data_IF_742114054517
#
_entry.id   IF_742114054517
#
_cell.length_a   1.000
_cell.length_b   1.000
_cell.length_c   1.000
_cell.angle_alpha   90.00
_cell.angle_beta   90.00
_cell.angle_gamma   90.00
#
_symmetry.space_group_name_H-M   'P 1'
#
loop_
_entity.id
_entity.type
_entity.pdbx_description
1 polymer ?
#
# COMPACT_ATOMS: atom_id res chain seq x y z
N UNK A 1 22.51 15.42 12.47
CA UNK A 1 21.82 15.95 11.56
C UNK A 1 20.79 16.12 10.77
N UNK A 2 20.63 17.09 10.25
CA UNK A 2 19.19 17.78 10.25
C UNK A 2 18.44 16.77 9.00
N UNK A 3 17.80 16.29 9.24
CA UNK A 3 16.83 15.08 8.03
C UNK A 3 15.98 15.91 7.34
N UNK A 4 16.42 16.66 6.55
CA UNK A 4 15.25 17.67 5.52
C UNK A 4 14.40 17.41 4.93
N UNK A 5 13.06 16.96 5.21
CA UNK A 5 11.87 16.18 5.04
C UNK A 5 11.30 17.10 4.05
N UNK A 6 12.69 17.96 2.97
CA UNK A 6 11.91 18.57 1.37
C UNK A 6 12.24 17.72 0.09
N UNK A 7 12.46 16.41 0.05
CA UNK A 7 12.16 15.68 -1.07
C UNK A 7 11.14 15.19 -1.65
N UNK A 8 10.03 15.53 -1.10
CA UNK A 8 8.68 14.69 -1.68
C UNK A 8 8.07 16.40 -2.71
N UNK A 9 9.03 16.77 -3.38
CA UNK A 9 7.89 17.85 -4.08
C UNK A 9 9.50 18.37 -5.24
N UNK A 10 9.49 17.55 -5.90
CA UNK A 10 10.56 18.29 -7.42
C UNK A 10 9.97 17.47 -7.92
N UNK A 11 8.77 17.32 -8.99
CA UNK A 11 8.19 17.61 -10.36
C UNK A 11 7.15 18.47 -10.75
N UNK A 12 8.20 19.66 -10.24
CA UNK A 12 6.79 20.66 -11.28
C UNK A 12 7.99 21.71 -11.54
N UNK A 13 8.62 22.49 -12.78
CA UNK A 13 8.56 23.52 -13.21
C UNK A 13 9.48 22.70 -14.62
N UNK A 14 8.85 22.89 -15.97
CA UNK A 14 9.09 23.24 -17.09
C UNK A 14 8.28 23.30 -18.08
N UNK A 15 7.40 24.91 -18.11
CA UNK A 15 6.45 25.23 -19.31
C UNK A 15 5.96 26.60 -18.94
N UNK A 16 6.61 27.42 -19.11
CA UNK A 16 6.08 29.54 -18.90
C UNK A 16 5.61 29.01 -20.37
N UNK A 17 4.12 29.83 -20.11
CA UNK A 17 3.27 30.27 -21.02
C UNK A 17 2.22 31.45 -20.14
N UNK A 18 2.98 32.49 -20.40
CA UNK A 18 2.18 33.75 -19.66
C UNK A 18 0.18 33.50 -19.80
N UNK A 19 -0.41 33.88 -19.55
CA UNK A 19 -1.51 34.28 -19.45
C UNK A 19 -2.00 35.13 -17.97
N UNK A 20 -1.76 36.51 -17.68
CA UNK A 20 -2.10 36.87 -16.98
C UNK A 20 -3.84 37.14 -16.46
N UNK A 21 -4.55 37.13 -15.25
CA UNK A 21 -5.40 37.76 -14.29
C UNK A 21 -5.28 38.15 -13.39
N UNK A 22 -5.11 39.24 -12.94
CA UNK A 22 -5.63 39.81 -11.37
C UNK A 22 -6.84 39.82 -10.81
N UNK A 23 -7.11 40.47 -9.68
CA UNK A 23 -8.05 40.50 -8.96
C UNK A 23 -7.81 39.33 -7.62
N UNK A 24 -8.16 39.84 -6.42
CA UNK A 24 -7.73 40.91 -5.63
C UNK A 24 -7.20 40.42 -4.11
N UNK A 25 -6.42 41.48 -3.27
CA UNK A 25 -6.72 41.05 -1.89
C UNK A 25 -7.49 40.82 -0.83
N UNK A 26 -7.26 39.77 0.08
CA UNK A 26 -8.14 40.26 1.37
C UNK A 26 -6.78 39.47 2.62
N UNK A 27 -6.89 40.67 3.50
CA UNK A 27 -6.58 40.86 4.32
C UNK A 27 -6.46 39.61 5.69
N UNK A 28 -5.15 39.64 6.35
CA UNK A 28 -5.00 39.17 7.13
C UNK A 28 -6.16 38.57 8.70
N UNK A 29 -5.69 37.74 9.60
CA UNK A 29 -6.05 38.13 10.67
C UNK A 29 -5.15 36.67 11.80
N UNK A 30 -4.18 37.45 12.50
CA UNK A 30 -3.57 36.94 13.72
C UNK A 30 -4.20 36.75 14.79
N UNK A 31 -4.07 34.75 15.11
CA UNK A 31 -4.83 35.05 16.64
C UNK A 31 -3.72 34.04 17.79
N UNK A 32 -2.94 35.02 18.78
CA UNK A 32 -2.40 34.11 19.35
C UNK A 32 -2.75 33.47 20.33
N UNK A 33 -2.17 32.12 20.60
CA UNK A 33 -2.81 31.62 21.83
C UNK A 33 -1.21 31.22 22.42
N UNK A 34 -1.65 31.44 24.28
CA UNK A 34 -0.68 31.30 25.17
C UNK A 34 -0.66 30.04 26.09
N UNK A 35 0.38 29.62 26.18
CA UNK A 35 1.24 28.55 26.85
C UNK A 35 0.19 28.62 28.16
N UNK A 36 -0.64 26.96 28.51
CA UNK A 36 -0.15 26.24 30.13
C UNK A 36 -0.37 25.11 29.81
N UNK A 37 1.00 24.56 30.69
CA UNK A 37 -0.11 23.45 31.86
C UNK A 37 -0.19 22.04 31.58
N UNK A 38 0.91 21.24 32.20
CA UNK A 38 0.75 19.99 31.98
C UNK A 38 -0.17 19.50 33.33
N UNK A 39 -0.86 18.53 32.96
CA UNK A 39 -0.99 17.47 33.90
C UNK A 39 -2.18 15.72 33.59
N UNK A 40 -1.79 14.88 33.56
CA UNK A 40 -2.24 13.51 34.12
C UNK A 40 -3.00 12.77 32.73
N UNK A 41 -2.43 11.96 31.91
CA UNK A 41 -3.27 11.29 30.80
C UNK A 41 -3.66 9.90 31.82
N UNK A 42 -4.89 10.37 31.64
CA UNK A 42 -5.80 8.81 32.26
C UNK A 42 -6.37 8.06 30.83
N UNK A 43 -6.73 7.03 31.21
CA UNK A 43 -6.84 5.63 30.04
C UNK A 43 -7.96 6.63 29.21
N UNK A 44 -8.92 7.44 29.16
CA UNK A 44 -10.02 8.25 28.11
C UNK A 44 -8.96 8.85 27.07
N UNK A 45 -7.94 9.06 26.96
CA UNK A 45 -7.23 9.52 25.85
C UNK A 45 -7.16 8.54 25.03
N UNK A 46 -7.32 7.09 24.64
CA UNK A 46 -7.10 6.24 23.60
C UNK A 46 -8.54 5.84 23.11
N UNK A 47 -10.22 6.47 23.66
CA UNK A 47 -10.68 6.70 22.69
C UNK A 47 -10.97 7.68 21.42
N UNK A 48 -10.48 8.88 22.50
CA UNK A 48 -10.29 10.38 21.94
C UNK A 48 -9.47 10.03 19.97
N UNK A 49 -8.73 9.12 20.38
CA UNK A 49 -7.30 8.73 18.93
C UNK A 49 -8.23 7.91 17.90
N UNK A 50 -8.67 7.41 17.85
CA UNK A 50 -9.69 6.36 17.12
C UNK A 50 -10.79 7.08 16.58
N UNK A 51 -11.21 8.16 17.16
CA UNK A 51 -12.17 9.65 16.76
C UNK A 51 -11.43 10.44 15.83
N UNK A 52 -10.39 10.82 16.13
CA UNK A 52 -9.15 11.90 14.99
C UNK A 52 -8.78 10.91 13.99
N UNK A 53 -8.44 9.74 14.19
CA UNK A 53 -7.89 9.27 12.76
C UNK A 53 -9.24 8.89 12.26
N UNK A 54 -10.25 8.69 12.60
CA UNK A 54 -11.68 8.34 11.73
C UNK A 54 -11.86 9.79 10.74
N UNK A 55 -11.43 11.51 11.21
CA UNK A 55 -11.87 12.29 10.69
C UNK A 55 -11.26 12.49 9.21
N UNK A 56 -10.10 11.82 8.67
CA UNK A 56 -9.84 11.87 7.50
C UNK A 56 -9.40 10.65 6.59
N UNK A 57 -10.34 9.96 6.78
CA UNK A 57 -11.14 8.55 5.84
C UNK A 57 -12.62 8.12 6.05
N UNK A 58 -13.22 9.31 5.22
CA UNK A 58 -14.61 8.77 5.60
C UNK A 58 -14.98 8.35 4.08
N UNK A 59 -14.19 7.52 3.10
CA UNK A 59 -15.40 6.49 2.44
C UNK A 59 -15.82 5.59 3.61
N UNK A 60 -16.87 5.71 3.59
CA UNK A 60 -18.15 4.57 5.07
C UNK A 60 -18.03 3.68 4.04
N UNK A 61 -16.78 2.45 4.55
CA UNK A 61 -17.21 1.17 4.43
C UNK A 61 -18.31 0.51 5.06
N UNK A 62 -20.14 0.67 4.78
CA UNK A 62 -20.62 0.40 5.48
C UNK A 62 -20.58 -1.14 5.72
N UNK A 63 -20.61 -1.53 7.25
CA UNK A 63 -20.36 -2.54 7.88
C UNK A 63 -21.61 -3.55 7.64
N UNK A 64 -21.52 -4.57 7.02
CA UNK A 64 -22.22 -5.75 6.98
C UNK A 64 -21.36 -6.64 7.70
N UNK A 65 -21.72 -6.99 8.77
CA UNK A 65 -22.19 -8.26 10.00
C UNK A 65 -22.01 -9.13 9.13
N UNK A 66 -20.88 -10.14 8.43
CA UNK A 66 -20.91 -11.35 7.92
C UNK A 66 -20.20 -12.43 8.74
N UNK A 67 -20.19 -12.49 9.62
CA UNK A 67 -19.59 -13.29 10.77
C UNK A 67 -19.04 -14.99 10.32
N UNK A 68 -20.28 -15.31 9.07
CA UNK A 68 -20.38 -16.90 8.63
C UNK A 68 -19.73 -17.24 7.78
N UNK A 69 -18.74 -16.57 7.26
CA UNK A 69 -17.73 -16.87 6.62
C UNK A 69 -16.46 -16.78 6.07
N UNK A 70 -15.81 -16.10 7.60
CA UNK A 70 -14.81 -16.44 8.16
C UNK A 70 -14.54 -17.73 9.11
N UNK A 71 -14.41 -18.74 7.87
CA UNK A 71 -13.62 -19.82 8.45
C UNK A 71 -12.59 -19.59 9.49
N UNK A 72 -11.61 -20.96 10.56
CA UNK A 72 -10.37 -20.18 11.28
C UNK A 72 -9.48 -20.28 9.80
N UNK A 73 -9.77 -21.00 8.68
CA UNK A 73 -8.90 -21.23 8.05
C UNK A 73 -8.21 -20.63 6.56
N UNK A 74 -9.09 -19.09 6.90
CA UNK A 74 -8.08 -17.86 6.01
C UNK A 74 -6.75 -17.34 6.62
N UNK A 75 -6.16 -17.86 7.33
CA UNK A 75 -4.59 -17.73 7.31
C UNK A 75 -3.93 -19.14 6.64
N UNK A 76 -4.75 -19.82 6.65
CA UNK A 76 -3.72 -21.02 5.88
C UNK A 76 -3.61 -20.77 4.25
N UNK A 77 -5.06 -19.93 4.03
CA UNK A 77 -4.71 -19.42 2.70
C UNK A 77 -3.57 -18.21 2.46
N UNK A 78 -2.85 -17.79 3.28
CA UNK A 78 -2.24 -16.64 2.97
C UNK A 78 -0.67 -16.88 3.43
N UNK A 79 0.06 -16.13 2.28
CA UNK A 79 1.57 -16.70 2.59
C UNK A 79 1.95 -16.08 3.61
N UNK A 80 1.18 -14.98 4.33
CA UNK A 80 1.65 -14.33 5.63
C UNK A 80 0.94 -14.38 6.29
N UNK A 81 1.24 -14.54 7.71
CA UNK A 81 0.28 -14.51 9.08
C UNK A 81 -0.13 -13.16 9.64
N UNK A 82 -1.62 -12.46 9.19
CA UNK A 82 -2.52 -11.38 9.63
C UNK A 82 -2.80 -11.66 10.47
N UNK A 83 -3.18 -10.78 11.38
CA UNK A 83 -4.14 -10.60 12.40
C UNK A 83 -5.41 -10.68 11.77
N UNK A 84 -6.57 -11.65 12.77
CA UNK A 84 -8.01 -11.79 12.33
C UNK A 84 -8.55 -10.39 11.83
N UNK A 85 -8.44 -9.48 12.94
CA UNK A 85 -9.12 -8.33 12.95
C UNK A 85 -8.70 -7.07 11.21
N UNK A 86 -7.46 -7.68 11.22
CA UNK A 86 -6.61 -7.06 9.63
C UNK A 86 -7.36 -7.38 8.44
N UNK A 87 -7.97 -9.00 8.60
CA UNK A 87 -8.45 -9.56 7.67
C UNK A 87 -9.67 -9.00 7.27
N UNK A 88 -10.81 -9.02 8.60
CA UNK A 88 -11.95 -8.99 8.66
C UNK A 88 -12.24 -7.56 7.86
N UNK A 89 -11.80 -6.20 8.95
CA UNK A 89 -12.16 -4.96 8.48
C UNK A 89 -11.17 -4.09 7.08
N UNK A 90 -10.21 -5.28 6.79
CA UNK A 90 -9.30 -4.68 5.04
C UNK A 90 -9.66 -5.60 3.88
N UNK A 91 -9.82 -6.27 4.39
CA UNK A 91 -9.96 -7.95 2.69
C UNK A 91 -11.36 -7.72 2.77
N UNK A 92 -12.58 -7.22 2.97
CA UNK A 92 -13.59 -7.27 2.32
C UNK A 92 -14.57 -8.56 1.52
N UNK A 93 -14.49 -10.11 2.13
CA UNK A 93 -14.59 -11.15 1.28
C UNK A 93 -15.66 -11.03 0.38
N UNK A 94 -16.46 -10.77 0.76
CA UNK A 94 -17.61 -10.72 0.19
C UNK A 94 -17.11 -9.56 -1.23
N UNK A 95 -16.56 -8.78 -1.24
CA UNK A 95 -16.59 -7.48 -2.37
C UNK A 95 -15.86 -8.67 -3.07
N UNK A 96 -14.72 -9.65 -2.84
CA UNK A 96 -13.62 -9.85 -3.59
C UNK A 96 -14.56 -11.14 -4.62
N UNK A 97 -15.46 -11.70 -3.66
CA UNK A 97 -16.70 -12.88 -4.42
C UNK A 97 -16.93 -11.82 -5.12
N UNK A 98 -17.91 -10.85 -5.24
CA UNK A 98 -18.57 -10.20 -6.26
C UNK A 98 -17.72 -9.79 -7.26
N UNK A 99 -16.35 -9.41 -7.26
CA UNK A 99 -15.25 -9.46 -8.15
C UNK A 99 -15.08 -9.92 -9.21
N UNK A 100 -14.67 -11.41 -8.43
CA UNK A 100 -15.14 -12.71 -9.02
C UNK A 100 -16.08 -13.17 -10.43
N UNK A 101 -17.14 -13.03 -9.09
CA UNK A 101 -18.55 -13.36 -10.05
C UNK A 101 -18.75 -12.44 -11.17
N UNK A 102 -18.65 -11.55 -11.09
CA UNK A 102 -18.84 -10.28 -11.94
C UNK A 102 -17.63 -10.83 -13.27
N UNK A 103 -16.39 -11.29 -13.27
CA UNK A 103 -15.12 -11.44 -14.02
C UNK A 103 -16.00 -13.29 -14.82
N UNK A 104 -16.09 -13.80 -14.02
CA UNK A 104 -16.73 -14.78 -14.52
C UNK A 104 -17.73 -14.90 -15.55
N UNK A 105 -18.96 -13.99 -15.15
CA UNK A 105 -20.46 -13.86 -15.83
C UNK A 105 -19.83 -13.10 -17.47
N UNK A 106 -18.49 -11.56 -17.42
CA UNK A 106 -18.10 -11.36 -18.24
C UNK A 106 -17.30 -12.10 -19.27
N UNK A 107 -16.91 -13.07 -18.84
CA UNK A 107 -15.72 -13.78 -19.85
C UNK A 107 -16.92 -14.88 -20.06
N UNK A 108 -18.62 -15.08 -20.29
CA UNK A 108 -19.18 -15.86 -20.69
C UNK A 108 -19.93 -14.85 -22.06
N UNK A 109 -20.09 -13.43 -21.56
CA UNK A 109 -20.39 -12.49 -22.44
C UNK A 109 -19.62 -12.28 -23.45
N UNK A 110 -18.13 -12.29 -23.34
CA UNK A 110 -16.99 -11.75 -24.10
C UNK A 110 -16.49 -12.27 -25.23
N UNK A 111 -16.14 -11.85 -26.14
CA UNK A 111 -15.32 -13.67 -27.14
C UNK A 111 -14.05 -13.45 -26.66
N UNK A 112 -13.76 -14.62 -27.01
CA UNK A 112 -12.08 -15.61 -26.30
C UNK A 112 -11.22 -14.54 -27.36
N UNK A 113 -11.30 -14.07 -28.68
CA UNK A 113 -10.45 -13.76 -29.29
C UNK A 113 -10.51 -11.95 -28.53
N UNK A 114 -10.91 -11.41 -28.07
CA UNK A 114 -11.28 -10.32 -27.21
C UNK A 114 -10.36 -10.11 -25.66
N UNK A 115 -10.68 -11.00 -25.16
CA UNK A 115 -9.80 -11.25 -23.63
C UNK A 115 -8.60 -11.43 -24.03
N UNK A 116 -8.17 -12.24 -25.02
CA UNK A 116 -6.90 -12.80 -25.51
C UNK A 116 -6.04 -11.46 -25.86
N UNK A 117 -7.06 -10.74 -26.59
CA UNK A 117 -6.05 -9.87 -27.14
C UNK A 117 -5.64 -8.40 -25.99
N UNK A 118 -6.73 -8.44 -25.53
CA UNK A 118 -6.67 -7.56 -23.81
C UNK A 118 -5.24 -8.30 -23.10
N UNK A 119 -5.68 -10.00 -22.78
CA UNK A 119 -4.25 -10.53 -22.30
C UNK A 119 -2.95 -10.24 -22.73
N UNK A 120 -2.58 -10.00 -24.50
CA UNK A 120 -1.77 -9.81 -24.65
C UNK A 120 -1.03 -8.40 -24.72
N UNK A 121 -2.20 -7.50 -24.83
CA UNK A 121 -1.96 -6.13 -24.40
C UNK A 121 -1.64 -5.66 -23.57
N UNK A 122 -2.13 -6.38 -22.41
CA UNK A 122 -1.78 -5.64 -21.02
C UNK A 122 -0.23 -6.39 -20.62
N UNK A 123 0.14 -7.79 -21.32
CA UNK A 123 1.50 -8.23 -21.00
C UNK A 123 2.65 -7.39 -21.57
N UNK A 124 1.62 -6.76 -22.74
CA UNK A 124 3.03 -5.97 -23.71
C UNK A 124 3.44 -4.75 -23.05
N UNK A 125 2.14 -4.05 -22.56
CA UNK A 125 2.91 -2.69 -21.84
C UNK A 125 3.54 -2.78 -20.34
N UNK A 126 3.22 -4.34 -19.72
CA UNK A 126 3.92 -4.24 -18.52
C UNK A 126 5.33 -4.76 -18.92
N UNK A 127 5.59 -5.54 -19.73
CA UNK A 127 6.48 -5.68 -20.38
C UNK A 127 7.72 -4.24 -21.08
N UNK A 128 6.71 -2.86 -21.26
CA UNK A 128 7.30 -2.09 -21.70
C UNK A 128 7.49 -0.51 -20.18
N UNK A 129 7.44 -1.01 -19.27
CA UNK A 129 7.69 -0.29 -17.83
C UNK A 129 8.76 0.12 -17.85
N UNK A 130 9.33 1.21 -17.70
CA UNK A 130 10.79 1.95 -17.15
C UNK A 130 10.41 2.90 -15.92
N UNK A 131 11.37 3.51 -15.38
CA UNK A 131 11.31 4.88 -14.60
C UNK A 131 11.01 6.27 -15.46
N UNK A 132 10.45 6.00 -16.79
CA UNK A 132 10.13 7.15 -17.10
C UNK A 132 8.41 7.62 -16.65
N UNK A 133 8.28 8.35 -16.03
CA UNK A 133 6.77 8.80 -15.61
C UNK A 133 5.92 9.12 -17.02
N UNK A 134 6.57 9.63 -18.33
CA UNK A 134 5.51 10.45 -19.37
C UNK A 134 5.27 9.50 -19.92
N UNK A 135 6.30 7.90 -20.29
CA UNK A 135 6.16 6.12 -20.57
C UNK A 135 4.87 5.75 -19.67
N UNK A 136 4.90 5.78 -18.54
CA UNK A 136 4.19 4.86 -17.73
C UNK A 136 2.77 5.71 -17.52
N UNK A 137 2.20 6.93 -17.76
CA UNK A 137 1.08 7.79 -17.83
C UNK A 137 0.64 7.33 -19.24
N UNK A 138 1.66 7.55 -20.56
CA UNK A 138 1.07 6.76 -22.03
C UNK A 138 0.69 5.75 -21.70
N UNK A 139 0.96 4.65 -20.92
CA UNK A 139 0.58 3.16 -20.96
C UNK A 139 -0.40 3.53 -20.42
N UNK A 140 -0.52 3.84 -19.18
CA UNK A 140 -1.82 3.78 -18.31
C UNK A 140 -3.12 4.31 -18.57
N UNK A 141 -2.98 5.09 -20.12
CA UNK A 141 -4.13 5.81 -20.25
C UNK A 141 -4.28 4.98 -21.97
N UNK A 142 -3.53 3.98 -22.43
CA UNK A 142 -4.15 2.61 -22.88
C UNK A 142 -4.49 1.60 -22.63
N UNK A 143 -3.93 1.09 -21.09
CA UNK A 143 -4.96 0.27 -20.72
C UNK A 143 -6.15 1.41 -19.95
N UNK A 144 -6.58 2.29 -19.33
CA UNK A 144 -7.38 2.99 -18.77
C UNK A 144 -9.28 2.55 -19.65
N UNK A 145 -9.06 2.38 -20.51
CA UNK A 145 -10.15 1.90 -21.66
C UNK A 145 -10.90 0.48 -21.16
N UNK A 146 -9.88 0.05 -20.27
CA UNK A 146 -10.10 -1.41 -20.00
C UNK A 146 -10.78 -1.41 -18.73
N UNK A 147 -10.36 -0.43 -18.26
CA UNK A 147 -10.43 0.20 -16.17
C UNK A 147 -11.73 -0.63 -16.07
N UNK A 148 -12.50 -0.39 -16.74
CA UNK A 148 -14.12 -0.84 -15.91
C UNK A 148 -14.82 -2.37 -15.99
N UNK A 149 -14.14 -3.24 -16.66
CA UNK A 149 -14.49 -4.52 -16.80
C UNK A 149 -14.07 -5.30 -15.88
N UNK A 150 -14.62 -6.23 -15.22
CA UNK A 150 -13.95 -7.30 -14.34
C UNK A 150 -12.88 -8.31 -14.68
N UNK A 151 -12.97 -8.84 -15.84
CA UNK A 151 -11.87 -9.26 -16.88
C UNK A 151 -10.51 -8.77 -16.75
N UNK A 152 -10.65 -7.27 -17.04
CA UNK A 152 -9.38 -6.25 -16.72
C UNK A 152 -8.84 -7.08 -15.52
N UNK A 153 -9.42 -5.90 -14.66
CA UNK A 153 -9.12 -6.11 -13.12
C UNK A 153 -8.30 -7.75 -12.70
N UNK A 154 -8.80 -8.87 -13.05
CA UNK A 154 -8.36 -10.20 -12.58
C UNK A 154 -7.13 -10.60 -13.55
N UNK A 155 -6.67 -9.90 -15.08
CA UNK A 155 -5.53 -10.56 -15.59
C UNK A 155 -4.68 -9.05 -15.06
N UNK A 156 -5.33 -8.03 -14.91
CA UNK A 156 -4.20 -6.93 -15.01
C UNK A 156 -3.80 -7.08 -13.26
N UNK A 157 -3.84 -7.48 -12.58
CA UNK A 157 -3.65 -8.00 -11.02
C UNK A 157 -2.97 -9.15 -11.35
N UNK A 158 -3.15 -10.36 -11.87
CA UNK A 158 -2.13 -11.62 -12.29
C UNK A 158 -1.34 -11.46 -12.89
N UNK A 159 -0.82 -10.46 -13.73
CA UNK A 159 0.16 -9.86 -14.25
C UNK A 159 1.08 -9.08 -13.85
N UNK A 160 0.65 -8.19 -13.14
CA UNK A 160 1.87 -7.15 -11.90
C UNK A 160 2.09 -7.72 -10.83
N UNK A 161 1.44 -9.53 -10.12
CA UNK A 161 1.78 -10.38 -9.57
C UNK A 161 3.22 -11.22 -10.29
N UNK A 162 2.38 -11.40 -11.18
CA UNK A 162 3.65 -12.31 -12.38
C UNK A 162 5.31 -11.45 -12.51
N UNK A 163 4.92 -10.06 -13.13
CA UNK A 163 6.07 -9.19 -12.89
C UNK A 163 6.89 -8.43 -11.60
N UNK A 164 6.52 -8.86 -10.13
CA UNK A 164 7.13 -8.50 -9.36
C UNK A 164 7.65 -9.56 -8.68
N UNK A 165 7.10 -11.09 -9.22
CA UNK A 165 7.63 -12.21 -8.68
C UNK A 165 9.22 -12.43 -9.62
N UNK A 166 8.97 -11.93 -11.27
CA UNK A 166 10.31 -12.02 -11.75
C UNK A 166 11.49 -10.89 -11.88
N UNK A 167 11.25 -9.46 -11.98
CA UNK A 167 11.26 -8.52 -12.51
C UNK A 167 11.96 -7.76 -11.06
N UNK A 168 10.75 -7.45 -10.50
CA UNK A 168 11.12 -6.41 -8.77
C UNK A 168 11.97 -7.43 -8.36
N UNK A 169 11.58 -8.75 -7.69
CA UNK A 169 12.31 -9.55 -6.85
C UNK A 169 13.94 -10.00 -6.84
N UNK A 170 14.17 -9.32 -8.19
CA UNK A 170 15.76 -9.21 -8.74
C UNK A 170 16.18 -7.83 -8.74
N UNK A 171 15.40 -6.88 -9.12
CA UNK A 171 15.93 -5.51 -9.00
C UNK A 171 14.49 -4.63 -8.13
N UNK A 172 14.80 -4.61 -7.30
CA UNK A 172 13.97 -4.17 -5.66
C UNK A 172 13.27 -2.75 -6.64
N UNK A 173 13.82 -1.89 -7.11
CA UNK A 173 13.56 -0.61 -7.21
C UNK A 173 12.92 -0.10 -8.58
N UNK A 174 12.91 -1.31 -9.08
CA UNK A 174 11.63 -1.50 -9.72
C UNK A 174 10.16 -1.77 -9.76
N UNK A 175 9.86 -1.91 -8.58
CA UNK A 175 8.40 -1.49 -7.68
C UNK A 175 8.08 -0.26 -8.18
N UNK A 176 8.93 0.80 -8.37
CA UNK A 176 8.08 2.53 -8.54
C UNK A 176 7.60 2.12 -9.97
N UNK A 177 7.89 1.77 -11.01
CA UNK A 177 7.22 1.97 -12.28
C UNK A 177 5.68 0.97 -12.08
N UNK A 178 5.68 -0.02 -11.59
CA UNK A 178 4.51 -0.86 -11.43
C UNK A 178 3.30 -0.34 -10.50
N UNK A 179 3.92 0.52 -9.26
CA UNK A 179 3.36 1.27 -7.94
C UNK A 179 3.06 2.52 -9.21
N UNK A 180 3.75 3.00 -9.89
CA UNK A 180 3.23 4.23 -10.23
C UNK A 180 2.25 4.03 -11.36
N UNK A 181 2.30 2.84 -12.38
CA UNK A 181 1.39 2.51 -12.93
C UNK A 181 -0.06 2.15 -12.46
N UNK A 182 -0.14 1.25 -11.39
CA UNK A 182 -1.16 1.19 -10.63
C UNK A 182 -1.99 2.29 -10.10
N UNK A 183 -0.98 3.19 -9.65
CA UNK A 183 -1.62 4.40 -9.11
C UNK A 183 -2.63 4.97 -10.20
N UNK A 184 -2.19 5.06 -11.44
CA UNK A 184 -3.13 5.57 -12.25
C UNK A 184 -4.32 5.18 -12.74
N UNK A 185 -4.66 3.76 -12.60
CA UNK A 185 -5.59 2.64 -12.81
C UNK A 185 -6.25 2.63 -11.85
N UNK A 186 -6.03 3.22 -10.38
CA UNK A 186 -6.65 2.99 -9.29
C UNK A 186 -8.01 3.32 -9.13
N UNK A 187 -8.87 2.06 -8.51
CA UNK A 187 -9.55 1.94 -8.27
C UNK A 187 -9.85 1.01 -7.00
N UNK A 188 -10.87 1.22 -6.13
CA UNK A 188 -10.80 0.41 -4.71
C UNK A 188 -11.12 -1.21 -4.85
N UNK A 189 -12.02 -1.26 -6.15
CA UNK A 189 -12.15 -2.88 -6.84
C UNK A 189 -10.89 -3.69 -6.92
N UNK A 190 -10.05 -2.71 -7.58
CA UNK A 190 -8.40 -2.92 -8.13
C UNK A 190 -7.73 -3.14 -7.07
N UNK A 191 -7.77 -2.50 -6.04
CA UNK A 191 -6.75 -2.56 -5.14
C UNK A 191 -7.35 -3.68 -4.22
N UNK A 192 -8.32 -4.15 -3.72
CA UNK A 192 -9.01 -4.95 -3.26
C UNK A 192 -8.89 -6.34 -3.94
N UNK A 193 -8.47 -6.27 -4.82
CA UNK A 193 -8.64 -7.54 -5.50
C UNK A 193 -6.88 -8.00 -5.72
N UNK A 194 -6.27 -7.28 -5.86
CA UNK A 194 -5.01 -7.52 -5.74
C UNK A 194 -4.27 -7.53 -4.11
N UNK A 195 -4.86 -6.85 -3.09
CA UNK A 195 -4.47 -7.35 -1.77
C UNK A 195 -4.83 -8.76 -1.56
N UNK A 196 -5.51 -9.09 -1.81
CA UNK A 196 -6.65 -10.43 -1.82
C UNK A 196 -5.76 -11.41 -2.73
N UNK A 197 -5.06 -11.26 -3.91
CA UNK A 197 -4.18 -12.13 -5.27
C UNK A 197 -2.96 -12.10 -4.02
N UNK A 198 -2.46 -10.71 -3.80
CA UNK A 198 -1.20 -10.91 -3.20
C UNK A 198 -1.01 -11.74 -2.15
N UNK A 199 -1.84 -11.63 -1.40
CA UNK A 199 -1.81 -12.52 -0.02
C UNK A 199 -1.76 -13.70 0.00
N UNK A 200 -2.79 -14.37 -0.99
CA UNK A 200 -2.88 -15.75 -1.15
C UNK A 200 -1.73 -16.12 -2.64
N UNK A 201 -0.74 -15.45 -2.75
CA UNK A 201 0.43 -15.96 -3.68
C UNK A 201 1.46 -16.21 -3.08
N UNK A 202 1.63 -17.97 -3.00
CA UNK A 202 2.69 -18.84 -2.48
C UNK A 202 3.86 -18.27 -2.90
N UNK A 203 4.77 -18.16 -2.48
CA UNK A 203 6.14 -17.78 -3.03
C UNK A 203 7.35 -17.57 -1.80
N UNK A 204 8.31 -17.65 -2.60
CA UNK A 204 10.11 -17.59 -1.50
C UNK A 204 10.13 -16.47 -1.13
N UNK A 205 11.25 -16.30 -0.30
CA UNK A 205 12.05 -15.21 0.61
C UNK A 205 11.75 -13.57 -0.84
N UNK A 206 12.42 -14.56 -2.03
CA UNK A 206 12.42 -12.86 -2.93
C UNK A 206 11.15 -12.69 -3.65
N UNK A 207 10.32 -13.61 -4.11
CA UNK A 207 8.98 -13.48 -4.50
C UNK A 207 8.77 -12.62 -3.75
N UNK A 208 8.60 -12.76 -2.21
CA UNK A 208 7.81 -12.21 -1.28
C UNK A 208 8.29 -10.41 -1.14
N UNK A 209 9.00 -10.21 -1.43
CA UNK A 209 10.48 -9.04 -1.63
C UNK A 209 9.90 -8.10 -2.57
N UNK A 210 9.71 -8.97 -3.41
CA UNK A 210 8.71 -8.63 -4.89
C UNK A 210 7.58 -8.02 -4.78
N UNK A 211 6.61 -8.81 -4.29
CA UNK A 211 5.33 -8.53 -4.98
C UNK A 211 4.90 -7.48 -3.83
N UNK A 212 5.23 -7.69 -2.16
CA UNK A 212 5.19 -6.69 -1.54
C UNK A 212 6.02 -5.38 -1.80
N UNK A 213 7.22 -5.46 -2.35
CA UNK A 213 7.83 -3.53 -2.78
C UNK A 213 6.46 -3.41 -3.48
N UNK A 214 5.89 -3.52 -4.65
CA UNK A 214 4.97 -3.08 -5.28
C UNK A 214 4.02 -2.92 -4.78
N UNK A 215 3.26 -3.61 -3.61
CA UNK A 215 2.22 -2.89 -2.83
C UNK A 215 2.30 -2.06 -1.91
N UNK A 216 3.55 -2.01 -0.95
CA UNK A 216 4.08 -1.05 -0.32
C UNK A 216 4.46 0.43 -1.25
N UNK A 217 4.99 0.48 -2.06
CA UNK A 217 5.09 1.26 -3.37
C UNK A 217 3.48 1.81 -3.58
N UNK A 218 2.88 1.24 -4.15
CA UNK A 218 1.31 1.82 -3.80
C UNK A 218 0.97 2.51 -3.24
N UNK A 219 0.79 2.02 -1.72
CA UNK A 219 0.22 2.88 -0.51
C UNK A 219 1.59 4.40 -0.17
N UNK A 220 2.21 4.16 -0.71
CA UNK A 220 3.25 5.16 -0.94
C UNK A 220 2.89 6.39 -2.00
N UNK A 221 2.92 5.93 -2.92
CA UNK A 221 2.46 6.23 -4.35
C UNK A 221 1.10 6.99 -4.51
N UNK A 222 -0.18 6.72 -3.85
CA UNK A 222 -1.40 7.06 -2.96
C UNK A 222 -1.85 7.45 -2.04
N UNK A 223 -0.39 7.78 -1.26
CA UNK A 223 -0.35 8.39 0.12
C UNK A 223 -1.22 7.61 1.15
N UNK A 224 -1.43 6.36 0.82
CA UNK A 224 -2.38 5.63 1.56
C UNK A 224 -1.69 5.65 3.50
N UNK A 225 -1.70 6.42 4.18
CA UNK A 225 -1.14 6.07 5.57
C UNK A 225 -2.01 5.20 6.62
N UNK A 226 -3.50 5.59 6.31
CA UNK A 226 -4.20 4.48 7.53
C UNK A 226 -3.87 3.10 7.01
N UNK A 227 -3.77 2.58 5.46
CA UNK A 227 -3.53 1.38 5.39
C UNK A 227 -2.10 1.22 5.26
N UNK A 228 -1.32 1.90 5.80
CA UNK A 228 0.55 1.49 6.07
C UNK A 228 -0.18 1.13 7.27
N UNK A 229 -0.09 1.77 8.20
CA UNK A 229 -0.50 1.72 9.24
C UNK A 229 -1.24 0.74 9.94
N UNK A 230 -2.53 0.02 9.92
CA UNK A 230 -3.13 -1.01 9.68
C UNK A 230 -3.12 -2.39 9.11
N UNK A 231 -1.98 -2.20 8.03
CA UNK A 231 -1.14 -3.20 7.86
C UNK A 231 -0.28 -3.65 8.67
N UNK A 232 0.50 -2.60 8.93
CA UNK A 232 1.79 -2.73 9.88
C UNK A 232 1.50 -3.74 11.29
N UNK A 233 0.26 -3.04 12.14
CA UNK A 233 -0.47 -3.62 13.12
C UNK A 233 -0.98 -4.61 13.18
N UNK A 234 -1.79 -4.97 11.59
CA UNK A 234 -2.16 -6.45 11.52
C UNK A 234 -1.18 -7.73 11.56
N UNK A 235 0.20 -7.36 10.73
CA UNK A 235 1.30 -7.96 10.67
C UNK A 235 2.34 -8.60 12.13
N UNK A 236 2.09 -7.44 12.84
CA UNK A 236 2.86 -7.90 13.65
C UNK A 236 1.81 -8.07 14.76
N UNK A 237 0.54 -8.20 14.76
CA UNK A 237 -0.21 -9.03 15.96
C UNK A 237 -0.97 -10.23 15.22
N UNK A 238 -0.31 -10.75 13.78
CA UNK A 238 -0.72 -11.92 13.21
C UNK A 238 0.31 -12.99 13.93
N UNK A 239 0.13 -14.57 13.87
CA UNK A 239 0.98 -15.24 14.33
C UNK A 239 2.46 -15.16 13.78
N UNK A 240 3.59 -15.66 14.74
CA UNK A 240 5.13 -15.64 14.17
C UNK A 240 5.15 -16.37 12.72
N UNK A 241 5.74 -15.71 11.84
CA UNK A 241 6.30 -16.61 10.54
C UNK A 241 7.56 -16.28 9.63
N UNK A 242 8.42 -16.55 9.48
CA UNK A 242 9.97 -16.19 9.09
C UNK A 242 9.44 -15.20 7.60
N UNK A 243 8.46 -15.21 7.09
CA UNK A 243 7.81 -14.57 6.09
C UNK A 243 7.53 -13.22 6.54
N UNK A 244 6.89 -13.20 7.62
CA UNK A 244 6.78 -12.02 8.03
C UNK A 244 7.88 -10.68 8.06
N UNK A 245 8.99 -10.99 8.80
CA UNK A 245 9.83 -10.69 8.79
C UNK A 245 10.60 -10.31 7.82
N UNK A 246 10.03 -10.63 6.51
CA UNK A 246 10.71 -10.38 5.15
C UNK A 246 9.86 -9.03 4.55
N UNK A 247 8.98 -9.51 5.09
CA UNK A 247 7.65 -8.64 4.57
C UNK A 247 8.30 -7.32 5.53
N UNK A 248 8.33 -7.02 6.81
CA UNK A 248 8.91 -5.83 7.91
C UNK A 248 9.94 -5.57 7.12
N UNK A 249 11.16 -6.12 6.59
CA UNK A 249 12.40 -5.50 6.23
C UNK A 249 11.73 -4.57 4.79
N UNK A 250 10.62 -5.15 4.07
CA UNK A 250 10.79 -4.44 3.04
C UNK A 250 9.38 -3.01 3.26
N UNK A 251 8.58 -3.38 3.90
CA UNK A 251 7.69 -2.18 4.39
C UNK A 251 8.62 -0.71 4.87
N UNK A 252 9.52 -1.44 6.11
CA UNK A 252 10.89 -0.35 6.61
C UNK A 252 11.29 0.44 5.40
N UNK A 253 11.68 -0.11 4.71
CA UNK A 253 12.83 -0.10 3.76
C UNK A 253 11.80 1.26 2.49
N UNK A 254 10.82 0.98 1.83
CA UNK A 254 9.89 1.71 1.20
C UNK A 254 9.17 2.51 1.73
N UNK A 255 8.30 2.14 2.54
CA UNK A 255 7.37 3.13 3.91
C UNK A 255 8.32 4.22 5.19
N UNK A 256 9.16 3.47 5.30
CA UNK A 256 9.74 4.09 6.28
C UNK A 256 9.71 5.43 6.21
N UNK A 257 10.49 6.30 5.42
CA UNK A 257 10.55 7.58 5.62
C UNK A 257 8.91 8.07 5.08
N UNK A 258 8.67 7.45 4.63
CA UNK A 258 6.76 8.65 4.47
C UNK A 258 6.47 8.51 5.94
N UNK A 259 6.41 7.34 6.62
CA UNK A 259 6.07 7.18 7.78
C UNK A 259 6.82 8.15 8.82
N UNK A 260 7.96 8.22 9.19
CA UNK A 260 8.70 9.37 9.56
C UNK A 260 8.41 10.93 9.58
N UNK A 261 8.15 10.96 8.10
CA UNK A 261 7.93 12.03 7.87
C UNK A 261 6.04 12.61 8.14
N UNK A 262 5.02 11.88 8.05
CA UNK A 262 3.75 11.97 7.95
C UNK A 262 3.37 11.88 9.75
N UNK A 263 4.07 10.68 10.55
CA UNK A 263 3.67 10.51 11.74
C UNK A 263 5.53 10.31 12.66
N UNK A 264 5.88 10.99 12.48
CA UNK A 264 6.94 10.79 13.38
C UNK A 264 7.08 9.76 14.69
N UNK A 265 6.12 10.30 15.86
CA UNK A 265 5.85 10.06 17.11
C UNK A 265 5.64 8.77 17.18
N UNK A 266 4.66 8.41 16.46
CA UNK A 266 3.78 7.17 16.48
C UNK A 266 4.60 5.91 15.61
N UNK A 267 5.26 6.31 14.78
CA UNK A 267 6.27 5.73 13.97
C UNK A 267 7.56 5.05 14.89
N UNK A 268 8.03 6.35 15.54
CA UNK A 268 9.40 6.20 16.68
C UNK A 268 8.77 4.72 17.83
N UNK A 269 7.44 5.09 17.72
CA UNK A 269 6.91 3.70 18.84
C UNK A 269 7.04 2.52 18.28
N UNK A 270 6.15 2.35 17.14
CA UNK A 270 6.28 1.20 16.39
C UNK A 270 7.90 0.68 16.25
N UNK A 271 8.89 1.63 16.12
CA UNK A 271 9.96 1.20 15.76
C UNK A 271 10.71 0.61 16.79
N UNK A 272 10.38 1.29 18.44
CA UNK A 272 10.92 0.45 19.71
C UNK A 272 10.18 -0.82 20.10
N UNK A 273 8.77 -0.97 19.60
CA UNK A 273 7.88 -1.75 19.81
C UNK A 273 8.70 -3.00 19.14
N UNK A 274 8.98 -2.50 17.70
CA UNK A 274 10.06 -3.80 16.73
C UNK A 274 11.15 -4.56 17.67
N UNK A 275 11.85 -3.48 17.90
CA UNK A 275 13.01 -3.65 18.82
C UNK A 275 12.89 -4.56 20.16
N UNK A 276 12.01 -4.11 20.95
CA UNK A 276 12.02 -4.67 22.21
C UNK A 276 10.90 -6.34 21.85
N UNK A 277 9.87 -6.30 20.97
CA UNK A 277 9.44 -7.41 21.20
C UNK A 277 9.69 -8.29 19.83
N UNK A 278 10.41 -8.23 18.51
CA UNK A 278 10.33 -8.98 17.63
C UNK A 278 11.83 -9.21 16.49
N UNK A 279 12.76 -8.39 17.17
CA UNK A 279 14.26 -8.22 16.86
C UNK A 279 14.76 -9.78 17.24
N UNK A 280 14.61 -10.17 18.56
CA UNK A 280 14.98 -11.07 19.04
C UNK A 280 14.55 -12.77 18.69
N UNK A 281 13.09 -12.04 18.32
CA UNK A 281 12.61 -13.54 17.23
C UNK A 281 13.11 -13.92 15.88
N UNK A 282 13.95 -12.78 15.61
CA UNK A 282 14.55 -13.34 14.25
C UNK A 282 15.15 -14.19 14.25
N UNK A 283 15.58 -15.37 13.88
CA UNK A 283 16.45 -16.64 13.73
C UNK A 283 17.53 -15.97 12.24
N UNK A 284 16.88 -15.59 11.62
CA UNK A 284 17.82 -15.17 10.08
C UNK A 284 18.86 -13.95 10.59
N UNK A 285 20.26 -14.30 10.93
CA UNK A 285 21.00 -12.94 11.59
C UNK A 285 21.03 -11.92 10.07
N UNK A 286 21.30 -12.43 8.81
CA UNK A 286 21.65 -10.88 7.59
C UNK A 286 20.13 -10.79 7.98
N UNK A 287 19.14 -11.09 8.41
CA UNK A 287 17.29 -10.52 7.95
C UNK A 287 17.31 -9.57 8.95
N UNK A 288 17.87 -10.30 10.23
CA UNK A 288 17.98 -9.23 11.46
C UNK A 288 18.83 -7.97 11.62
N UNK A 289 20.23 -8.35 11.15
CA UNK A 289 20.69 -7.02 11.04
C UNK A 289 20.52 -6.08 10.40
N UNK A 290 19.46 -6.23 8.73
CA UNK A 290 19.53 -5.65 7.77
C UNK A 290 18.14 -4.44 8.51
N UNK A 291 17.19 -5.27 9.22
CA UNK A 291 15.91 -4.72 9.92
C UNK A 291 16.47 -3.70 11.08
N UNK A 292 17.49 -4.33 12.20
CA UNK A 292 17.78 -3.54 13.52
C UNK A 292 18.65 -2.05 11.87
N UNK A 293 19.55 -2.20 11.61
CA UNK A 293 20.12 -1.32 10.42
C UNK A 293 19.37 -0.03 9.83
N UNK A 294 18.19 -0.45 9.54
CA UNK A 294 16.92 0.40 8.85
C UNK A 294 16.05 1.06 10.24
N UNK A 295 15.73 0.59 11.66
CA UNK A 295 15.50 1.37 12.32
C UNK A 295 16.48 1.72 13.16
N UNK A 296 17.68 1.49 12.89
CA UNK A 296 18.77 3.07 13.74
C UNK A 296 18.52 4.09 12.61
N UNK A 297 18.57 3.85 10.90
CA UNK A 297 18.38 5.16 10.62
C UNK A 297 17.52 6.21 10.86
N UNK A 298 16.46 5.83 11.67
CA UNK A 298 15.00 6.39 11.70
C UNK A 298 15.26 6.82 13.25
N UNK A 299 16.15 6.37 14.32
CA UNK A 299 16.06 6.68 15.39
C UNK A 299 17.16 7.72 15.70
N UNK A 300 18.20 7.59 14.88
CA UNK A 300 19.20 8.77 14.88
C UNK A 300 18.70 10.25 14.89
#
# INVERSE_FOLDING_TARGET
MNNDCSGLNNFEKQSNNKINFSYGKNKTQRHNYEKNGQKNSSPKNILNIYKNINSYSSQKYEYLENKELINDNLNELFTISLSTFYIENFLSLNLIKKIKNNSEQEIKIFEKQEIFKMKLEINKRLNQLNNDYNMIYNISNILDQYNKNYIFIDIFVIKIIEQSLIQVSRYQESYKQYSTLFKFLYSDELFLYYKYKLFSTKTNEEGIKGIYSVYFGLILECEMLDEAWTFIAGLLNGNEQEKNYTVLETYLTILGNFLNCKIPKYFKKLLNYIIIYIVDKIEKAPLKFRIESKIKEFLT
#
